data_IF_959576370648
#
_entry.id   IF_959576370648
#
_cell.length_a   1.000
_cell.length_b   1.000
_cell.length_c   1.000
_cell.angle_alpha   90.00
_cell.angle_beta   90.00
_cell.angle_gamma   90.00
#
_symmetry.space_group_name_H-M   'P 1'
#
loop_
_entity.id
_entity.type
_entity.pdbx_description
1 polymer ?
#
# COMPACT_ATOMS: atom_id res chain seq x y z
N UNK A 1 -54.36 30.92 18.55
CA UNK A 1 -53.07 31.41 18.24
C UNK A 1 -51.94 30.05 18.38
N UNK A 2 -51.37 29.59 17.48
CA UNK A 2 -50.61 28.58 17.73
C UNK A 2 -49.15 28.98 18.74
N UNK A 3 -48.72 28.44 19.38
CA UNK A 3 -47.35 28.80 19.96
C UNK A 3 -46.23 28.84 19.12
N UNK A 4 -45.46 30.15 19.16
CA UNK A 4 -44.91 30.82 18.40
C UNK A 4 -43.54 29.52 19.03
N UNK A 5 -42.70 29.07 18.06
CA UNK A 5 -41.56 28.46 18.03
C UNK A 5 -40.33 29.06 18.46
N UNK A 6 -39.74 29.29 19.61
CA UNK A 6 -38.68 30.03 19.66
C UNK A 6 -37.70 29.68 18.96
N UNK A 7 -36.67 30.96 18.08
CA UNK A 7 -35.89 31.05 17.10
C UNK A 7 -34.83 30.61 17.86
N UNK A 8 -33.54 29.85 17.64
CA UNK A 8 -32.50 28.89 18.29
C UNK A 8 -31.20 29.96 17.84
N UNK A 9 -31.75 31.99 18.30
CA UNK A 9 -30.73 32.43 18.31
C UNK A 9 -29.87 32.60 19.90
N UNK A 10 -29.32 31.77 19.67
CA UNK A 10 -28.52 31.88 21.04
C UNK A 10 -26.74 30.87 20.65
N UNK A 11 -25.75 31.42 21.51
CA UNK A 11 -24.68 31.07 21.28
C UNK A 11 -24.42 29.15 22.14
N UNK A 12 -25.07 28.98 22.79
CA UNK A 12 -25.03 27.54 23.16
C UNK A 12 -25.46 26.45 22.03
N UNK A 13 -26.55 27.07 21.18
CA UNK A 13 -26.40 25.90 19.43
C UNK A 13 -25.52 25.63 19.00
N UNK A 14 -24.84 27.13 18.57
CA UNK A 14 -23.61 27.02 17.91
C UNK A 14 -22.42 26.07 18.43
N UNK A 15 -22.42 26.41 19.73
CA UNK A 15 -21.19 25.64 20.64
C UNK A 15 -21.47 24.47 20.52
N UNK A 16 -23.02 23.70 20.57
CA UNK A 16 -22.99 22.39 20.26
C UNK A 16 -22.95 21.62 19.46
N UNK A 17 -23.49 22.68 18.40
CA UNK A 17 -23.16 22.05 17.04
C UNK A 17 -21.42 21.87 16.67
N UNK A 18 -20.67 23.10 17.04
CA UNK A 18 -18.84 22.95 16.66
C UNK A 18 -18.43 21.62 17.77
N UNK A 19 -19.14 21.34 18.89
CA UNK A 19 -18.53 20.25 19.57
C UNK A 19 -18.93 18.82 18.78
N UNK A 20 -20.32 18.63 18.17
CA UNK A 20 -20.91 17.37 17.57
C UNK A 20 -19.74 17.48 16.38
N UNK A 21 -19.76 18.34 15.81
CA UNK A 21 -18.71 18.51 14.52
C UNK A 21 -17.32 17.88 14.66
N UNK A 22 -16.37 18.67 15.96
CA UNK A 22 -15.54 18.01 16.37
C UNK A 22 -15.21 16.75 16.69
N UNK A 23 -16.34 16.47 17.65
CA UNK A 23 -16.26 15.02 18.29
C UNK A 23 -16.07 13.89 17.07
N UNK A 24 -16.76 13.89 15.90
CA UNK A 24 -17.40 13.75 15.09
C UNK A 24 -15.47 13.30 13.85
N UNK A 25 -15.52 14.48 13.48
CA UNK A 25 -13.89 14.97 12.95
C UNK A 25 -13.10 13.87 13.60
N UNK A 26 -12.94 14.24 15.23
CA UNK A 26 -11.90 13.19 16.09
C UNK A 26 -12.02 11.82 16.01
N UNK A 27 -13.16 11.34 15.62
CA UNK A 27 -13.72 10.16 15.39
C UNK A 27 -13.16 9.52 14.15
N UNK A 28 -13.06 10.25 13.18
CA UNK A 28 -12.69 10.22 12.02
C UNK A 28 -11.73 9.51 11.67
N UNK A 29 -10.91 10.89 12.44
CA UNK A 29 -9.13 11.32 12.49
C UNK A 29 -8.31 9.56 13.18
N UNK A 30 -9.38 9.23 14.27
CA UNK A 30 -8.62 8.57 15.17
C UNK A 30 -8.95 7.14 14.60
N UNK A 31 -9.79 6.79 13.96
CA UNK A 31 -10.38 5.46 14.32
C UNK A 31 -10.40 4.86 12.24
N UNK A 32 -10.93 5.91 11.73
CA UNK A 32 -10.63 5.90 10.44
C UNK A 32 -9.72 6.19 9.09
N UNK A 33 -9.14 7.13 9.32
CA UNK A 33 -7.88 7.90 9.37
C UNK A 33 -6.62 7.39 9.51
N UNK A 34 -5.49 7.70 8.90
CA UNK A 34 -3.77 7.59 9.47
C UNK A 34 -3.34 8.37 8.32
N UNK A 35 -2.56 9.14 9.05
CA UNK A 35 -1.56 9.30 8.25
C UNK A 35 -0.45 8.92 8.29
N UNK A 36 0.68 8.80 6.68
CA UNK A 36 1.70 8.24 6.57
C UNK A 36 2.79 9.11 5.56
N UNK A 37 3.80 8.83 5.77
CA UNK A 37 4.97 9.72 5.17
C UNK A 37 6.05 8.65 4.16
N UNK A 38 6.27 8.98 3.12
CA UNK A 38 6.63 8.04 2.53
C UNK A 38 8.39 8.26 2.62
N UNK A 39 8.89 6.85 2.91
CA UNK A 39 10.32 6.96 3.47
C UNK A 39 11.55 7.31 2.36
N UNK A 40 10.75 5.99 1.46
CA UNK A 40 11.79 5.17 0.39
C UNK A 40 11.21 5.85 -1.03
N UNK A 41 11.83 5.16 -2.37
CA UNK A 41 12.02 5.18 -3.53
C UNK A 41 10.77 4.15 -4.13
N UNK A 42 10.79 3.44 -3.46
CA UNK A 42 10.68 1.86 -4.28
C UNK A 42 9.20 1.84 -4.95
N UNK A 43 8.48 2.79 -4.30
CA UNK A 43 7.42 2.86 -4.88
C UNK A 43 7.18 4.10 -6.08
N UNK A 44 8.44 4.72 -6.60
CA UNK A 44 8.15 5.70 -7.28
C UNK A 44 7.87 5.39 -8.68
N UNK A 45 7.56 6.01 -9.74
CA UNK A 45 6.95 7.27 -9.57
C UNK A 45 5.71 7.54 -8.78
N UNK A 46 5.31 6.46 -8.47
CA UNK A 46 3.47 6.64 -7.89
C UNK A 46 3.50 7.68 -6.86
N UNK A 47 4.10 7.10 -5.51
CA UNK A 47 4.46 7.26 -4.53
C UNK A 47 6.04 8.31 -4.48
N UNK A 48 6.26 9.00 -3.99
CA UNK A 48 7.59 9.79 -4.15
C UNK A 48 8.10 9.96 -2.81
N UNK A 49 9.37 9.63 -2.06
CA UNK A 49 9.94 10.12 -1.26
C UNK A 49 9.79 11.16 -0.33
N UNK A 50 9.47 11.42 0.68
CA UNK A 50 8.58 12.95 1.21
C UNK A 50 7.17 13.21 1.06
N UNK A 51 6.44 11.70 0.47
CA UNK A 51 5.14 12.23 0.24
C UNK A 51 4.16 12.14 1.59
N UNK A 52 3.21 12.74 1.69
CA UNK A 52 2.01 12.55 3.07
C UNK A 52 1.02 12.31 2.66
N UNK A 53 0.73 10.83 3.12
CA UNK A 53 -0.54 10.57 1.74
C UNK A 53 -1.64 10.06 3.72
N UNK A 54 -2.71 9.66 2.84
CA UNK A 54 -3.68 9.28 3.92
C UNK A 54 -4.24 8.37 4.02
N UNK A 55 -4.18 7.27 4.56
CA UNK A 55 -4.45 5.87 4.61
C UNK A 55 -5.90 5.43 5.19
N UNK A 56 -6.92 4.63 4.67
CA UNK A 56 -7.86 4.30 5.56
C UNK A 56 -7.95 2.63 5.88
N UNK A 57 -7.87 2.96 7.54
CA UNK A 57 -7.50 1.54 8.58
C UNK A 57 -8.73 0.74 8.35
N UNK A 58 -10.07 1.23 7.92
CA UNK A 58 -11.28 0.40 7.74
C UNK A 58 -10.97 -0.77 6.84
N UNK A 59 -10.58 -0.14 5.78
CA UNK A 59 -10.81 -0.86 4.36
C UNK A 59 -10.28 -2.67 4.55
N UNK A 60 -9.12 -2.72 6.07
CA UNK A 60 -8.76 -4.22 5.85
C UNK A 60 -8.58 -4.23 7.10
N UNK A 61 -9.28 -3.68 8.04
CA UNK A 61 -9.81 -4.15 9.26
C UNK A 61 -10.28 -5.39 10.02
N UNK A 62 -9.24 -6.23 10.81
CA UNK A 62 -10.05 -7.73 11.00
C UNK A 62 -11.43 -7.27 11.63
N UNK A 63 -12.43 -8.66 11.79
CA UNK A 63 -13.66 -8.16 11.94
C UNK A 63 -14.12 -7.67 13.25
N UNK A 64 -14.55 -6.35 13.31
CA UNK A 64 -14.95 -5.75 14.62
C UNK A 64 -16.49 -5.29 14.40
N UNK A 65 -16.59 -4.66 16.02
CA UNK A 65 -18.27 -3.97 16.29
C UNK A 65 -18.54 -3.18 14.83
N UNK A 66 -17.96 -2.10 14.26
CA UNK A 66 -18.35 -1.73 13.21
C UNK A 66 -18.12 -2.09 11.87
N UNK A 67 -18.12 -3.23 11.38
CA UNK A 67 -18.04 -4.28 10.02
C UNK A 67 -19.79 -4.25 9.60
N UNK A 68 -20.92 -3.99 10.52
CA UNK A 68 -22.23 -3.76 9.75
C UNK A 68 -21.86 -2.16 9.02
N UNK A 69 -21.50 -1.38 9.44
CA UNK A 69 -21.26 -0.03 9.06
C UNK A 69 -20.47 0.12 7.93
N UNK A 70 -19.43 -0.41 7.91
CA UNK A 70 -18.02 0.00 7.34
C UNK A 70 -17.87 -1.46 7.11
N UNK A 71 -17.92 -2.65 5.91
CA UNK A 71 -17.83 -3.62 5.73
C UNK A 71 -15.91 -3.59 4.99
N UNK A 72 -15.60 -4.99 5.55
CA UNK A 72 -14.24 -4.85 5.20
C UNK A 72 -13.81 -5.16 3.84
N UNK A 73 -13.09 -4.31 3.03
CA UNK A 73 -13.04 -4.20 1.70
C UNK A 73 -12.13 -5.20 1.20
N UNK A 74 -12.59 -5.96 0.36
CA UNK A 74 -12.36 -6.56 -1.00
C UNK A 74 -10.53 -6.02 -1.26
N UNK A 75 -9.41 -7.50 -1.48
CA UNK A 75 -8.02 -6.91 -1.86
C UNK A 75 -8.02 -7.38 -3.20
N UNK A 76 -7.81 -6.27 -4.08
CA UNK A 76 -7.99 -6.46 -5.88
C UNK A 76 -6.20 -6.82 -6.39
N UNK A 77 -5.60 -7.21 -7.14
CA UNK A 77 -4.56 -6.79 -7.94
C UNK A 77 -4.50 -5.66 -8.86
N UNK A 78 -3.41 -4.99 -8.02
CA UNK A 78 -2.85 -3.65 -8.50
C UNK A 78 -3.40 -2.64 -7.11
N UNK A 79 -4.29 -2.80 -6.23
CA UNK A 79 -4.06 -2.12 -4.90
C UNK A 79 -2.75 -1.88 -4.18
N UNK A 80 -2.57 -0.76 -4.02
CA UNK A 80 -1.44 0.00 -3.04
C UNK A 80 -2.11 -0.38 -1.39
N UNK A 81 -1.10 -1.08 -0.65
CA UNK A 81 -1.46 -1.33 0.72
C UNK A 81 -0.14 -1.10 1.39
N UNK A 82 -0.83 -1.12 2.58
CA UNK A 82 0.00 -0.43 3.94
C UNK A 82 -0.19 -2.35 4.84
N UNK A 83 0.93 -2.28 5.00
CA UNK A 83 1.19 -3.84 5.90
C UNK A 83 2.38 -3.67 6.91
N UNK A 84 2.39 -4.55 8.03
CA UNK A 84 3.39 -4.67 8.41
C UNK A 84 4.22 -5.75 8.12
N UNK A 85 5.62 -5.21 8.31
CA UNK A 85 6.91 -6.25 7.56
C UNK A 85 6.18 -7.63 8.08
N UNK A 86 6.68 -8.41 7.15
CA UNK A 86 6.47 -10.20 7.92
C UNK A 86 7.90 -10.25 8.45
N UNK A 87 9.05 -9.39 8.83
CA UNK A 87 10.59 -9.79 9.27
C UNK A 87 10.27 -8.85 10.46
N UNK A 88 10.07 -8.14 10.42
CA UNK A 88 10.29 -6.85 11.50
C UNK A 88 8.85 -6.28 11.39
N UNK A 89 7.68 -6.51 12.30
CA UNK A 89 6.22 -6.21 12.70
C UNK A 89 6.01 -4.81 12.87
N UNK A 90 7.34 -4.14 13.77
CA UNK A 90 7.07 -2.47 14.17
C UNK A 90 7.26 -1.43 12.95
N UNK A 91 7.79 -2.19 11.57
CA UNK A 91 7.83 -1.31 10.43
C UNK A 91 6.76 -1.44 9.61
N UNK A 92 6.22 -0.85 9.11
CA UNK A 92 5.06 -0.57 8.01
C UNK A 92 6.08 -0.25 6.79
N UNK A 93 5.45 -1.12 5.45
CA UNK A 93 5.71 -0.93 4.45
C UNK A 93 4.78 -0.75 3.65
N UNK A 94 5.20 -0.27 2.38
CA UNK A 94 3.48 -0.02 1.12
C UNK A 94 4.57 -0.39 -0.31
N UNK A 95 3.28 -1.22 -0.43
CA UNK A 95 3.82 -1.94 -1.71
C UNK A 95 2.31 -2.15 -2.43
N UNK A 96 2.72 -2.34 -3.96
CA UNK A 96 1.20 -2.92 -4.73
C UNK A 96 1.23 -4.42 -4.76
N UNK A 97 -0.19 -5.07 -4.48
CA UNK A 97 -0.32 -6.15 -4.71
C UNK A 97 -0.08 -6.33 -6.60
N UNK A 98 0.52 -7.93 -6.65
CA UNK A 98 0.77 -7.98 -7.52
C UNK A 98 -0.22 -9.64 -7.95
N UNK A 99 0.12 -10.46 -7.24
CA UNK A 99 -0.50 -11.34 -7.33
C UNK A 99 -1.66 -12.03 -6.39
N UNK A 100 -2.62 -12.65 -5.85
CA UNK A 100 -3.26 -12.83 -5.46
C UNK A 100 -3.71 -14.67 -4.85
N UNK A 101 -4.64 -14.70 -3.92
CA UNK A 101 -4.30 -16.05 -3.38
C UNK A 101 -4.70 -17.12 -4.44
N UNK A 102 -3.56 -18.13 -5.03
CA UNK A 102 -4.01 -19.52 -5.65
C UNK A 102 -3.23 -18.72 -6.98
N UNK A 103 -3.30 -17.76 -6.81
CA UNK A 103 -1.99 -16.96 -8.29
C UNK A 103 -1.07 -17.76 -8.27
N UNK A 104 -0.72 -18.62 -9.83
CA UNK A 104 0.72 -18.60 -10.17
C UNK A 104 1.32 -17.70 -10.46
N UNK A 105 2.62 -17.40 -10.09
CA UNK A 105 3.75 -15.85 -10.43
C UNK A 105 5.14 -16.39 -10.87
N UNK A 106 5.66 -16.20 -11.82
CA UNK A 106 7.02 -16.10 -12.40
C UNK A 106 7.01 -14.26 -12.70
N UNK A 107 8.62 -14.24 -12.99
CA UNK A 107 9.10 -13.45 -13.87
C UNK A 107 10.26 -14.01 -14.39
N UNK A 108 10.27 -13.52 -15.59
CA UNK A 108 11.75 -13.36 -16.60
C UNK A 108 11.86 -11.99 -17.64
N UNK A 109 13.01 -11.76 -17.35
CA UNK A 109 13.85 -10.36 -17.73
C UNK A 109 13.07 -9.10 -16.92
N UNK A 110 12.61 -9.44 -15.60
CA UNK A 110 12.07 -8.43 -15.23
C UNK A 110 10.28 -8.21 -15.06
N UNK A 111 10.13 -8.80 -16.65
CA UNK A 111 8.25 -8.67 -16.74
C UNK A 111 7.85 -10.14 -15.97
N UNK A 112 6.64 -9.53 -15.39
CA UNK A 112 5.89 -10.61 -14.39
C UNK A 112 5.35 -11.33 -15.31
N UNK A 113 4.88 -12.36 -14.81
CA UNK A 113 3.53 -13.52 -15.78
C UNK A 113 2.79 -13.92 -14.34
N UNK A 114 1.83 -14.05 -14.44
CA UNK A 114 0.43 -14.30 -13.97
C UNK A 114 -0.23 -15.85 -14.70
N UNK A 115 -0.11 -16.77 -13.86
CA UNK A 115 -1.22 -17.77 -14.32
C UNK A 115 -0.51 -18.04 -16.05
N UNK A 116 0.45 -18.18 -16.35
CA UNK A 116 0.71 -18.11 -17.38
C UNK A 116 1.00 -17.37 -18.75
N UNK A 117 0.47 -16.47 -17.93
CA UNK A 117 0.06 -14.55 -18.99
C UNK A 117 1.31 -13.56 -19.05
N UNK A 118 1.81 -12.57 -19.44
CA UNK A 118 2.16 -11.57 -19.02
C UNK A 118 0.92 -10.52 -18.41
N UNK A 119 1.84 -9.73 -17.30
CA UNK A 119 0.56 -8.92 -16.93
C UNK A 119 1.19 -7.73 -17.30
N UNK A 120 0.09 -6.57 -17.61
CA UNK A 120 0.38 -5.43 -18.10
C UNK A 120 0.28 -4.17 -16.98
N UNK A 121 1.89 -3.71 -16.27
CA UNK A 121 2.01 -3.18 -15.50
C UNK A 121 2.00 -1.54 -15.80
N UNK A 122 1.70 -0.50 -16.15
CA UNK A 122 1.31 0.93 -16.66
C UNK A 122 2.26 1.36 -15.73
N UNK A 123 1.83 1.15 -14.41
CA UNK A 123 2.67 1.84 -12.98
C UNK A 123 3.87 1.27 -12.83
N UNK A 124 4.49 0.19 -13.08
CA UNK A 124 6.05 -0.46 -13.23
C UNK A 124 7.08 0.64 -14.09
N UNK A 125 8.16 1.02 -13.35
CA UNK A 125 9.32 1.22 -13.62
C UNK A 125 10.70 0.72 -13.37
N UNK A 126 11.49 0.52 -14.44
CA UNK A 126 12.82 0.04 -14.16
C UNK A 126 13.77 1.28 -14.22
N UNK A 127 14.54 1.65 -13.11
CA UNK A 127 15.42 2.38 -13.05
C UNK A 127 16.79 1.82 -13.64
N UNK A 128 17.37 2.39 -14.10
CA UNK A 128 19.26 1.36 -14.76
C UNK A 128 19.76 0.81 -13.44
N UNK A 129 20.03 -0.36 -13.40
CA UNK A 129 20.92 -1.02 -12.42
C UNK A 129 21.27 -2.50 -13.15
N UNK A 130 22.45 -2.65 -12.60
CA UNK A 130 23.08 -4.21 -13.19
C UNK A 130 21.93 -5.15 -13.08
N UNK A 131 22.09 -6.17 -13.91
CA UNK A 131 21.12 -7.16 -14.24
C UNK A 131 21.35 -8.40 -12.89
N UNK A 132 20.46 -8.44 -12.51
CA UNK A 132 20.36 -9.39 -11.21
C UNK A 132 19.03 -10.91 -11.53
N UNK A 133 19.58 -11.96 -11.62
CA UNK A 133 18.82 -13.19 -12.54
C UNK A 133 17.79 -13.24 -11.18
N UNK A 134 18.38 -12.96 -9.67
CA UNK A 134 17.39 -13.46 -8.44
C UNK A 134 16.30 -12.18 -8.99
N UNK A 135 16.48 -11.11 -8.76
CA UNK A 135 15.00 -10.07 -8.94
C UNK A 135 14.43 -10.14 -10.66
N UNK A 136 15.13 -10.56 -11.57
CA UNK A 136 14.53 -10.32 -12.99
C UNK A 136 14.15 -11.78 -13.72
N UNK A 137 14.84 -12.51 -12.88
CA UNK A 137 14.18 -14.07 -12.76
C UNK A 137 13.26 -14.61 -12.02
N UNK A 138 12.72 -14.12 -11.12
CA UNK A 138 11.70 -15.18 -10.25
C UNK A 138 10.99 -16.18 -10.63
N UNK A 139 11.46 -17.31 -9.88
CA UNK A 139 11.64 -17.46 -8.52
C UNK A 139 13.53 -18.09 -9.47
N UNK A 140 14.24 -17.83 -9.08
CA UNK A 140 15.77 -18.21 -9.26
C UNK A 140 15.99 -19.07 -8.13
N UNK A 141 16.41 -20.13 -8.15
CA UNK A 141 17.19 -21.21 -7.07
C UNK A 141 18.51 -21.05 -7.47
N UNK A 142 19.54 -20.69 -8.63
CA UNK A 142 20.28 -20.93 -8.97
C UNK A 142 21.12 -20.53 -7.95
N UNK A 143 21.52 -19.29 -7.35
CA UNK A 143 22.37 -18.90 -6.25
C UNK A 143 21.03 -17.79 -5.49
N UNK A 144 21.51 -18.09 -3.56
CA UNK A 144 20.96 -16.99 -2.90
C UNK A 144 21.31 -15.92 -2.85
N UNK A 145 20.12 -14.81 -3.39
CA UNK A 145 20.51 -13.20 -2.86
C UNK A 145 21.02 -13.26 -1.70
N UNK A 146 22.07 -12.22 -1.75
CA UNK A 146 22.65 -11.93 -0.26
C UNK A 146 21.02 -11.08 0.67
N UNK A 147 20.22 -10.08 -0.03
CA UNK A 147 19.02 -9.60 0.41
C UNK A 147 17.98 -10.14 0.71
N UNK A 148 18.08 -11.70 0.06
CA UNK A 148 16.97 -12.35 0.49
C UNK A 148 16.87 -13.27 1.89
N UNK A 149 15.56 -13.09 2.47
CA UNK A 149 15.74 -13.30 3.80
C UNK A 149 15.72 -15.43 3.39
N UNK A 150 17.02 -15.87 4.36
CA UNK A 150 16.93 -17.61 4.52
C UNK A 150 15.72 -17.94 4.48
N UNK A 151 15.30 -17.88 5.36
CA UNK A 151 14.11 -18.58 5.51
C UNK A 151 12.87 -19.29 4.47
N UNK A 152 13.04 -17.63 3.68
CA UNK A 152 12.01 -17.16 2.49
C UNK A 152 12.92 -17.85 1.38
N UNK A 153 14.53 -18.16 1.16
CA UNK A 153 14.83 -18.62 0.12
C UNK A 153 14.92 -20.33 0.76
N UNK A 154 14.83 -21.04 1.38
CA UNK A 154 15.10 -21.98 1.67
C UNK A 154 13.20 -22.73 1.56
N UNK A 155 11.95 -21.50 1.49
CA UNK A 155 10.48 -21.88 1.09
C UNK A 155 10.61 -22.29 -0.16
N UNK A 156 10.95 -21.19 -1.07
CA UNK A 156 10.60 -21.13 -3.06
C UNK A 156 11.64 -22.16 -2.97
N UNK A 157 12.80 -23.17 -2.28
CA UNK A 157 12.90 -24.35 -2.85
C UNK A 157 11.38 -25.50 -2.86
N UNK A 158 10.86 -25.10 -2.40
CA UNK A 158 9.19 -26.29 -1.89
C UNK A 158 8.38 -25.65 -3.22
N UNK A 159 8.29 -24.44 -2.88
CA UNK A 159 7.02 -24.02 -3.22
C UNK A 159 7.02 -23.77 -5.27
N UNK A 160 8.89 -23.71 -5.23
CA UNK A 160 8.99 -23.56 -6.96
C UNK A 160 8.22 -24.93 -7.75
N UNK A 161 7.37 -24.58 -8.56
CA UNK A 161 6.68 -26.28 -9.69
C UNK A 161 7.05 -25.54 -11.05
N UNK A 162 7.81 -25.65 -11.21
CA UNK A 162 8.33 -25.52 -12.63
C UNK A 162 9.08 -23.91 -13.23
N UNK A 163 9.64 -23.97 -12.32
CA UNK A 163 9.90 -21.71 -12.22
C UNK A 163 8.63 -21.22 -11.85
N UNK A 164 7.54 -21.35 -11.11
CA UNK A 164 6.71 -20.58 -11.12
C UNK A 164 5.78 -21.38 -9.27
N UNK A 165 5.85 -19.57 -8.74
CA UNK A 165 5.42 -20.31 -7.21
C UNK A 165 3.59 -19.86 -7.48
N UNK A 166 2.86 -20.97 -6.58
CA UNK A 166 1.83 -20.03 -6.03
C UNK A 166 1.19 -19.78 -5.02
N UNK A 167 0.34 -18.49 -4.73
CA UNK A 167 0.24 -17.67 -3.95
C UNK A 167 -0.31 -18.52 -2.56
N UNK A 168 -0.17 -18.44 -1.61
CA UNK A 168 -1.17 -19.42 -0.93
C UNK A 168 -2.30 -18.71 -0.50
N UNK A 169 -3.28 -19.63 0.56
CA UNK A 169 -4.59 -19.25 0.98
C UNK A 169 -4.23 -18.30 1.79
N UNK A 170 -5.35 -16.91 1.96
CA UNK A 170 -4.75 -15.33 2.36
C UNK A 170 -3.24 -14.87 2.68
N UNK A 171 -2.55 -15.28 1.65
CA UNK A 171 -1.57 -14.81 1.53
C UNK A 171 -1.23 -13.72 -0.11
N UNK A 172 -0.50 -12.47 -0.06
CA UNK A 172 -0.51 -11.52 -1.25
C UNK A 172 1.13 -11.69 -1.72
N UNK A 173 1.19 -11.88 -2.83
CA UNK A 173 2.25 -11.53 -3.17
C UNK A 173 2.46 -9.73 -3.62
N UNK A 174 3.83 -9.06 -3.04
CA UNK A 174 3.43 -7.73 -3.42
C UNK A 174 4.45 -7.31 -4.21
N UNK A 175 4.53 -5.93 -4.81
CA UNK A 175 6.15 -5.66 -5.15
C UNK A 175 6.20 -4.06 -5.41
N UNK A 176 7.67 -3.34 -5.47
CA UNK A 176 7.18 -1.95 -5.44
C UNK A 176 6.79 -2.20 -7.03
N UNK A 177 7.02 -0.34 -7.16
CA UNK A 177 6.48 0.06 -8.81
C UNK A 177 7.49 0.65 -9.40
N UNK A 178 8.93 0.75 -8.27
CA UNK A 178 10.34 0.78 -8.83
C UNK A 178 11.03 -0.62 -8.80
N UNK A 179 10.59 -1.04 -9.97
CA UNK A 179 11.08 -2.87 -9.80
C UNK A 179 12.39 -2.99 -9.63
N UNK A 180 13.31 -2.03 -9.83
CA UNK A 180 15.05 -2.53 -10.09
C UNK A 180 15.54 -1.88 -8.01
N UNK A 181 14.74 -0.93 -7.78
CA UNK A 181 15.14 -0.31 -6.15
C UNK A 181 13.91 -0.60 -5.63
N UNK A 182 13.26 -2.38 -5.29
CA UNK A 182 12.37 -2.36 -4.45
C UNK A 182 12.28 -4.14 -3.69
N UNK A 183 13.20 -3.94 -2.36
CA UNK A 183 13.09 -5.29 -1.65
C UNK A 183 11.61 -5.32 -1.23
N UNK A 184 10.93 -6.35 -1.94
CA UNK A 184 9.64 -6.94 -1.66
C UNK A 184 9.52 -8.49 -1.87
N UNK A 185 8.27 -8.94 -2.52
CA UNK A 185 8.25 -10.20 -1.63
C UNK A 185 9.08 -11.38 -2.67
N UNK A 186 9.85 -10.85 -3.63
CA UNK A 186 10.80 -11.83 -4.30
C UNK A 186 11.84 -11.61 -3.31
N UNK A 187 11.69 -11.05 -2.17
CA UNK A 187 13.13 -11.25 -1.53
C UNK A 187 12.89 -11.91 -0.04
N UNK A 188 11.50 -11.69 0.28
CA UNK A 188 11.10 -11.67 1.69
C UNK A 188 9.49 -12.62 1.98
N UNK A 189 9.21 -13.14 0.69
CA UNK A 189 8.13 -13.74 0.93
C UNK A 189 6.51 -13.18 0.56
N UNK A 190 5.68 -14.02 0.93
CA UNK A 190 4.46 -13.42 0.90
C UNK A 190 3.88 -12.45 2.37
N UNK A 191 2.86 -11.52 1.78
CA UNK A 191 2.27 -10.84 2.96
C UNK A 191 0.96 -11.34 3.20
N UNK A 192 0.76 -12.13 4.88
CA UNK A 192 -0.46 -12.44 5.21
C UNK A 192 -1.48 -11.34 5.12
N UNK A 193 -3.07 -11.69 5.18
CA UNK A 193 -4.22 -10.41 4.81
C UNK A 193 -3.93 -10.21 6.27
N UNK A 194 -3.61 -11.03 7.30
CA UNK A 194 -3.78 -10.14 8.99
C UNK A 194 -2.85 -8.95 8.92
N UNK A 195 -1.77 -9.24 8.22
CA UNK A 195 -0.57 -7.91 8.79
C UNK A 195 -1.25 -6.54 7.65
N UNK A 196 -2.17 -6.42 6.69
CA UNK A 196 -2.53 -5.82 5.86
C UNK A 196 -3.62 -4.27 6.80
N UNK A 197 -2.88 -3.60 6.89
CA UNK A 197 -3.62 -2.46 8.29
C UNK A 197 -4.36 -1.06 7.23
N UNK A 198 -3.93 -0.82 6.13
CA UNK A 198 -4.63 -0.01 5.74
C UNK A 198 -4.14 0.23 3.92
N UNK A 199 -5.51 0.79 3.39
CA UNK A 199 -4.97 1.69 2.41
C UNK A 199 -4.87 3.05 1.63
N UNK A 200 -3.91 3.51 0.97
CA UNK A 200 -3.68 4.87 0.65
C UNK A 200 -4.88 5.55 -0.07
N UNK A 201 -5.56 6.57 0.36
CA UNK A 201 -6.29 7.13 -0.37
C UNK A 201 -5.99 8.06 -1.52
N UNK A 202 -5.17 8.80 -0.98
CA UNK A 202 -4.10 10.24 -1.32
C UNK A 202 -3.16 10.61 -1.09
N UNK A 203 -2.70 11.33 -1.59
CA UNK A 203 -1.33 12.05 -1.18
C UNK A 203 -1.91 14.16 -0.74
N UNK A 204 -2.06 13.87 0.30
CA UNK A 204 -2.65 15.39 0.95
C UNK A 204 -1.19 16.20 1.34
N UNK A 205 -0.02 16.20 1.22
CA UNK A 205 1.18 17.04 1.04
C UNK A 205 2.44 16.55 0.31
N UNK A 206 3.32 16.99 -0.33
CA UNK A 206 4.53 16.13 -0.52
C UNK A 206 5.92 17.54 0.05
N UNK A 207 7.05 17.04 0.27
CA UNK A 207 8.09 17.55 0.52
C UNK A 207 9.29 16.84 0.14
N UNK A 208 8.75 16.39 -1.38
CA UNK A 208 9.79 15.54 -2.15
C UNK A 208 10.66 16.94 -3.07
N UNK A 209 11.81 16.68 -2.16
CA UNK A 209 13.05 17.42 -3.08
C UNK A 209 12.91 17.40 -4.54
N UNK A 210 12.50 18.21 -5.40
CA UNK A 210 12.65 18.29 -6.57
C UNK A 210 13.80 18.89 -6.86
N UNK A 211 14.81 18.46 -7.86
CA UNK A 211 16.33 19.36 -7.92
C UNK A 211 16.08 20.45 -8.65
N UNK A 212 14.36 20.94 -9.36
CA UNK A 212 14.24 22.39 -9.43
C UNK A 212 13.23 23.38 -8.43
N UNK A 213 14.33 24.05 -7.54
CA UNK A 213 13.68 24.95 -6.41
C UNK A 213 12.15 25.83 -7.15
N UNK A 214 11.83 25.69 -8.37
CA UNK A 214 10.63 26.93 -9.23
C UNK A 214 9.35 25.97 -8.89
N UNK A 215 9.38 24.82 -8.62
CA UNK A 215 8.26 23.99 -8.70
C UNK A 215 7.66 24.07 -7.60
N UNK A 216 8.31 24.56 -6.37
CA UNK A 216 7.64 24.09 -5.01
C UNK A 216 6.19 24.51 -4.26
N UNK A 217 6.04 25.43 -5.47
CA UNK A 217 4.77 26.14 -5.22
C UNK A 217 3.43 25.58 -6.46
N UNK A 218 4.32 24.60 -7.06
CA UNK A 218 3.25 23.81 -8.47
C UNK A 218 3.14 22.33 -7.59
N UNK A 219 3.95 21.92 -6.69
CA UNK A 219 3.62 20.52 -6.05
C UNK A 219 2.38 21.14 -4.88
N UNK A 220 2.89 22.14 -4.10
CA UNK A 220 1.97 22.44 -3.54
C UNK A 220 0.46 22.51 -3.92
N UNK A 221 0.21 22.85 -5.59
CA UNK A 221 -0.69 23.20 -5.81
C UNK A 221 -1.27 21.93 -6.44
N UNK A 222 -0.61 21.25 -6.83
CA UNK A 222 -0.95 19.92 -7.41
C UNK A 222 -1.38 18.56 -6.24
N UNK A 223 -1.43 18.85 -5.38
CA UNK A 223 -1.74 17.57 -4.64
C UNK A 223 -3.02 18.08 -3.79
N UNK A 224 -4.31 17.38 -4.41
CA UNK A 224 -3.91 15.59 -3.95
C UNK A 224 -3.95 15.33 -5.05
N UNK A 225 -3.03 13.64 -4.62
CA UNK A 225 -3.22 12.62 -5.92
C UNK A 225 -3.93 11.85 -5.57
N UNK A 226 -5.02 11.21 -5.82
CA UNK A 226 -5.79 10.09 -5.76
C UNK A 226 -4.81 8.75 -6.49
N UNK A 227 -4.93 8.01 -5.32
CA UNK A 227 -4.34 6.77 -5.75
C UNK A 227 -5.77 5.74 -5.98
N UNK A 228 -5.28 5.54 -7.35
CA UNK A 228 -6.49 4.02 -7.45
C UNK A 228 -5.19 2.49 -8.22
#
# INVERSE_FOLDING_TARGET
>A
MPPSRPHPNGLLPHLQAILEILSIALFIATFILQPFRIPSDSMQPTLLVGDFLLANKQSFAPTGPLDALLPPTTIHRGDIVIFHYPLDPDRALIKRVIALPGDRIHLRNGLVFLNGKPLTEPYAVYTPSPPDTFRDDFPSLRHADPNADPNWWAQLRRLDLHNEITVPPNDYFVMGDNRNDSEDSRYWGFVPRNTIIARPLFVYASIARDPHPTTFLHHLLTTPRILH
#
